data_IF_185124355569
#
_entry.id   IF_185124355569
#
_cell.length_a   1.000
_cell.length_b   1.000
_cell.length_c   1.000
_cell.angle_alpha   90.00
_cell.angle_beta   90.00
_cell.angle_gamma   90.00
#
_symmetry.space_group_name_H-M   'P 1'
#
loop_
_entity.id
_entity.type
_entity.pdbx_description
1 polymer ?
#
# COMPACT_ATOMS: atom_id res chain seq x y z
N UNK A 1 -46.06 45.95 9.23
CA UNK A 1 -45.96 44.82 9.20
C UNK A 1 -44.67 44.67 9.12
N UNK A 2 -43.63 43.64 9.99
CA UNK A 2 -42.48 43.65 9.94
C UNK A 2 -42.87 42.18 9.18
N UNK A 3 -41.25 41.38 8.70
CA UNK A 3 -40.79 40.36 8.12
C UNK A 3 -39.38 40.61 7.70
N UNK A 4 -38.50 40.00 8.37
CA UNK A 4 -37.00 39.93 8.69
C UNK A 4 -36.61 38.81 7.89
N UNK A 5 -34.93 39.09 7.22
CA UNK A 5 -34.44 38.35 6.80
C UNK A 5 -33.30 38.72 6.73
N UNK A 6 -31.80 38.71 7.63
CA UNK A 6 -30.52 38.39 7.17
C UNK A 6 -29.87 37.92 6.58
N UNK A 7 -29.32 38.41 5.45
CA UNK A 7 -28.16 38.00 4.56
C UNK A 7 -26.77 37.73 4.83
N UNK A 8 -26.11 36.49 5.13
CA UNK A 8 -25.05 36.27 4.55
C UNK A 8 -23.89 36.19 5.73
N UNK A 9 -23.89 34.78 6.23
CA UNK A 9 -22.57 34.72 7.04
C UNK A 9 -21.07 34.28 6.58
N UNK A 10 -20.57 35.41 6.76
CA UNK A 10 -19.10 35.39 5.45
C UNK A 10 -18.05 34.61 6.42
N UNK A 11 -17.84 33.82 5.42
CA UNK A 11 -16.04 33.11 5.12
C UNK A 11 -15.65 32.98 6.86
N UNK A 12 -14.85 31.83 6.62
CA UNK A 12 -13.68 31.33 7.56
C UNK A 12 -14.16 29.68 7.81
N UNK A 13 -13.20 29.17 7.33
CA UNK A 13 -12.03 29.05 7.02
C UNK A 13 -11.24 27.67 7.87
N UNK A 14 -11.95 26.51 7.80
CA UNK A 14 -10.75 25.46 8.87
C UNK A 14 -10.77 24.19 7.48
N UNK A 15 -9.48 24.30 7.63
CA UNK A 15 -8.63 23.14 6.63
C UNK A 15 -9.09 21.83 6.45
N UNK A 16 -9.72 21.93 5.56
CA UNK A 16 -9.56 20.55 4.93
C UNK A 16 -8.40 20.04 5.00
N UNK A 17 -8.32 19.27 6.13
CA UNK A 17 -6.91 18.30 6.09
C UNK A 17 -7.40 17.34 4.52
N UNK A 18 -7.18 17.29 3.89
CA UNK A 18 -7.22 16.32 2.73
C UNK A 18 -5.65 15.07 2.81
N UNK A 19 -6.49 14.36 3.84
CA UNK A 19 -6.06 13.27 4.11
C UNK A 19 -5.30 12.38 2.48
N UNK A 20 -4.05 12.50 2.38
CA UNK A 20 -3.73 12.29 1.14
C UNK A 20 -3.89 10.49 1.33
N UNK A 21 -4.86 10.26 0.57
CA UNK A 21 -4.66 8.42 0.75
C UNK A 21 -3.72 8.40 0.20
N UNK A 22 -2.58 7.59 0.36
CA UNK A 22 -2.08 7.05 -0.12
C UNK A 22 -2.47 5.96 -0.73
N UNK A 23 -2.56 6.19 -1.91
CA UNK A 23 -2.73 4.98 -2.89
C UNK A 23 -2.18 3.71 -3.05
N UNK A 24 -2.21 2.68 -1.83
CA UNK A 24 -1.29 1.66 -1.61
C UNK A 24 -0.96 0.82 -2.90
N UNK A 25 -0.69 0.87 -3.92
CA UNK A 25 -0.07 0.09 -5.02
C UNK A 25 -0.22 -0.67 -5.04
N UNK A 26 -1.45 -1.70 -5.14
CA UNK A 26 -1.34 -3.58 -5.31
C UNK A 26 0.21 -3.87 -5.99
N UNK A 27 0.34 -5.06 -5.09
CA UNK A 27 1.85 -4.88 -5.74
C UNK A 27 1.69 -5.83 -7.42
N UNK A 28 2.64 -5.59 -7.87
CA UNK A 28 1.77 -6.69 -9.57
C UNK A 28 2.52 -7.56 -9.27
N UNK A 29 1.92 -8.63 -9.51
CA UNK A 29 1.89 -10.09 -9.88
C UNK A 29 2.14 -10.59 -10.88
N UNK A 30 3.18 -10.99 -11.42
CA UNK A 30 3.81 -11.07 -12.31
C UNK A 30 3.99 -12.90 -12.57
N UNK A 31 3.81 -14.00 -13.46
CA UNK A 31 4.09 -15.44 -13.44
C UNK A 31 5.61 -15.58 -13.30
N UNK A 32 5.74 -16.38 -12.56
CA UNK A 32 7.30 -16.42 -11.91
C UNK A 32 7.84 -17.77 -13.21
N UNK A 33 9.20 -18.40 -12.99
CA UNK A 33 9.89 -19.39 -13.16
C UNK A 33 10.12 -20.33 -11.80
N UNK A 34 9.93 -21.48 -12.43
CA UNK A 34 9.61 -22.36 -11.57
C UNK A 34 11.57 -22.73 -10.87
N UNK A 35 12.18 -22.31 -11.42
CA UNK A 35 13.76 -22.38 -11.09
C UNK A 35 14.21 -21.00 -11.25
N UNK A 36 15.52 -20.91 -10.34
CA UNK A 36 15.75 -21.51 -9.57
C UNK A 36 15.25 -21.37 -8.03
N UNK A 37 15.26 -22.64 -7.31
CA UNK A 37 13.87 -22.54 -6.27
C UNK A 37 15.00 -21.24 -5.07
N UNK A 38 14.24 -21.00 -4.62
CA UNK A 38 14.31 -19.77 -3.74
C UNK A 38 13.92 -17.93 -3.87
N UNK A 39 14.57 -17.53 -3.60
CA UNK A 39 14.06 -16.11 -3.98
C UNK A 39 15.12 -15.41 -5.00
N UNK A 40 15.14 -14.89 -6.42
CA UNK A 40 15.85 -14.47 -7.09
C UNK A 40 15.45 -13.40 -7.74
N UNK A 41 16.40 -12.30 -7.88
CA UNK A 41 16.29 -10.82 -8.65
C UNK A 41 16.10 -11.19 -9.78
N UNK A 42 15.18 -10.42 -10.42
CA UNK A 42 14.93 -10.64 -12.01
C UNK A 42 15.06 -8.88 -12.02
N UNK A 43 14.59 -8.63 -13.63
CA UNK A 43 14.60 -7.02 -13.86
C UNK A 43 13.19 -6.53 -13.69
N UNK A 44 13.19 -5.90 -12.66
CA UNK A 44 12.03 -4.94 -11.86
C UNK A 44 11.88 -5.73 -11.05
N UNK A 45 12.11 -6.91 -10.45
CA UNK A 45 11.31 -7.47 -9.49
C UNK A 45 12.19 -8.75 -8.51
N UNK A 46 11.52 -9.69 -7.94
CA UNK A 46 12.03 -10.88 -7.30
C UNK A 46 10.94 -11.88 -7.85
N UNK A 47 11.84 -13.18 -8.07
CA UNK A 47 11.63 -14.61 -8.49
C UNK A 47 11.23 -15.07 -7.09
N UNK A 48 9.86 -15.52 -6.71
CA UNK A 48 10.01 -16.77 -5.73
C UNK A 48 9.38 -18.25 -6.31
N UNK A 49 10.26 -19.24 -5.46
CA UNK A 49 10.15 -20.58 -6.38
C UNK A 49 10.50 -21.42 -5.36
N UNK A 50 9.07 -22.09 -4.53
CA UNK A 50 9.44 -23.23 -3.60
C UNK A 50 8.97 -24.71 -4.30
N UNK A 51 9.42 -25.48 -3.53
CA UNK A 51 9.16 -26.82 -3.88
C UNK A 51 8.07 -27.11 -2.30
N UNK A 52 6.84 -27.98 -2.56
CA UNK A 52 6.40 -28.85 -1.57
C UNK A 52 5.73 -29.85 -2.33
N UNK A 53 5.86 -31.76 -2.15
CA UNK A 53 4.98 -32.54 -2.92
C UNK A 53 3.69 -32.63 -2.71
N UNK A 54 3.27 -31.91 -1.46
CA UNK A 54 1.58 -32.20 -1.13
C UNK A 54 1.21 -30.67 -0.10
N UNK A 55 2.02 -29.73 -0.58
CA UNK A 55 0.89 -28.50 -0.34
C UNK A 55 -0.14 -28.24 -1.23
N UNK A 56 -1.53 -28.24 -0.34
CA UNK A 56 -2.71 -27.65 -1.04
C UNK A 56 -2.36 -25.95 -1.07
N UNK A 57 -1.61 -25.62 -0.22
CA UNK A 57 -1.80 -24.02 -0.66
C UNK A 57 -0.06 -23.42 0.08
N UNK A 58 0.06 -21.93 -0.79
CA UNK A 58 1.34 -20.98 -0.17
C UNK A 58 1.06 -20.22 0.34
N UNK A 59 1.47 -19.35 1.06
CA UNK A 59 1.79 -18.18 1.28
C UNK A 59 3.36 -17.33 1.43
N UNK A 60 3.09 -16.22 0.65
CA UNK A 60 4.36 -15.29 0.44
C UNK A 60 3.88 -14.27 1.85
N UNK A 61 4.76 -13.97 2.43
CA UNK A 61 4.90 -12.41 3.36
C UNK A 61 5.82 -11.42 3.13
N UNK A 62 5.56 -10.52 3.01
CA UNK A 62 6.54 -9.52 3.19
C UNK A 62 6.84 -8.70 4.28
N UNK A 63 7.97 -8.41 4.63
CA UNK A 63 8.52 -7.85 5.72
C UNK A 63 8.93 -6.49 5.51
N UNK A 64 8.39 -5.48 6.53
CA UNK A 64 9.33 -4.43 6.81
C UNK A 64 9.57 -4.21 7.69
N UNK A 65 11.39 -3.98 7.70
CA UNK A 65 12.14 -4.30 8.43
C UNK A 65 12.64 -2.42 8.28
N UNK A 66 12.37 -1.65 9.87
CA UNK A 66 13.18 -0.59 10.06
C UNK A 66 14.31 -0.56 10.45
N UNK A 67 15.44 0.49 10.27
CA UNK A 67 16.30 0.29 10.21
C UNK A 67 16.91 0.62 11.77
N UNK A 68 17.47 -0.04 12.43
CA UNK A 68 17.86 0.08 13.90
C UNK A 68 19.19 1.50 13.75
N UNK A 69 18.76 2.48 14.29
CA UNK A 69 19.49 3.34 14.77
C UNK A 69 20.72 3.16 15.97
N UNK A 70 21.42 2.60 15.82
CA UNK A 70 22.86 2.83 17.03
C UNK A 70 22.87 4.58 17.39
N UNK A 71 22.47 4.98 18.24
CA UNK A 71 23.50 6.44 18.67
C UNK A 71 25.28 6.32 18.94
#
# INVERSE_FOLDING_TARGET
>A
MNVRRESGGGVGGGAEVDTAMAVKEKPKLERGSPTPFGATARDGGVNFAIFSANAVSAALYFISLSPIYTT
#
